data_IF_078835483690
#
_entry.id   IF_078835483690
#
_cell.length_a   1.000
_cell.length_b   1.000
_cell.length_c   1.000
_cell.angle_alpha   90.00
_cell.angle_beta   90.00
_cell.angle_gamma   90.00
#
_symmetry.space_group_name_H-M   'P 1'
#
loop_
_entity.id
_entity.type
_entity.pdbx_description
1 polymer ?
#
# COMPACT_ATOMS: atom_id res chain seq x y z
N UNK A 1 27.17 12.41 -11.08
CA UNK A 1 27.35 13.91 -10.49
C UNK A 1 27.17 13.88 -9.12
N UNK A 2 27.53 14.21 -8.09
CA UNK A 2 27.31 14.07 -6.89
C UNK A 2 26.16 15.74 -6.49
N UNK A 3 25.14 15.37 -5.69
CA UNK A 3 24.57 15.88 -5.30
C UNK A 3 24.52 16.68 -3.85
N UNK A 4 25.74 17.10 -3.62
CA UNK A 4 26.48 17.41 -2.92
C UNK A 4 25.90 18.98 -2.08
N UNK A 5 25.46 19.55 -3.27
CA UNK A 5 25.73 21.38 -3.04
C UNK A 5 24.62 21.82 -3.72
N UNK A 6 23.76 22.87 -3.14
CA UNK A 6 22.76 23.89 -3.76
C UNK A 6 23.18 24.13 -5.25
N UNK A 7 24.37 24.43 -5.71
CA UNK A 7 24.03 24.54 -7.13
C UNK A 7 23.91 23.31 -8.24
N UNK A 8 24.05 22.32 -7.69
CA UNK A 8 24.20 21.15 -8.33
C UNK A 8 22.72 20.53 -8.59
N UNK A 9 21.63 21.16 -7.77
CA UNK A 9 20.14 21.36 -8.01
C UNK A 9 19.72 21.98 -8.96
N UNK A 10 20.71 23.26 -9.33
CA UNK A 10 20.26 24.39 -10.17
C UNK A 10 20.40 23.28 -11.52
N UNK A 11 21.99 23.27 -11.74
CA UNK A 11 22.56 22.65 -12.96
C UNK A 11 21.46 21.39 -13.52
N UNK A 12 20.78 20.86 -12.52
CA UNK A 12 19.63 19.67 -13.25
C UNK A 12 18.91 20.01 -13.78
N UNK A 13 18.19 20.84 -12.62
CA UNK A 13 17.08 21.75 -13.02
C UNK A 13 17.01 22.33 -14.60
N UNK A 14 18.56 23.18 -14.75
CA UNK A 14 18.92 24.10 -16.07
C UNK A 14 18.76 22.76 -17.55
N UNK A 15 19.61 21.58 -17.17
CA UNK A 15 19.86 20.30 -18.48
C UNK A 15 18.39 20.28 -19.29
N UNK A 16 16.97 20.52 -18.67
CA UNK A 16 16.27 20.33 -19.71
C UNK A 16 15.20 20.97 -18.81
N UNK A 17 14.18 22.10 -19.57
CA UNK A 17 13.03 22.41 -19.14
C UNK A 17 12.08 20.73 -18.72
N UNK A 18 10.97 20.81 -17.48
CA UNK A 18 10.47 19.67 -17.26
C UNK A 18 9.46 19.16 -18.15
N UNK A 19 8.46 20.22 -18.74
CA UNK A 19 7.87 19.60 -20.17
C UNK A 19 8.51 19.26 -21.05
N UNK A 20 9.63 19.40 -21.50
CA UNK A 20 10.91 18.68 -22.28
C UNK A 20 11.13 17.00 -21.88
N UNK A 21 10.94 16.84 -21.11
CA UNK A 21 11.73 15.43 -20.32
C UNK A 21 10.70 14.55 -21.21
N UNK A 22 10.83 13.53 -21.34
CA UNK A 22 10.35 12.19 -21.57
C UNK A 22 10.18 11.56 -20.46
N UNK A 23 9.26 12.11 -19.74
CA UNK A 23 8.68 11.32 -18.91
C UNK A 23 6.85 10.89 -18.93
N UNK A 24 6.77 9.93 -18.57
CA UNK A 24 5.47 9.59 -18.85
C UNK A 24 5.03 10.16 -17.46
N UNK A 25 3.14 10.61 -17.77
CA UNK A 25 2.36 11.60 -17.28
C UNK A 25 1.52 11.15 -16.36
N UNK A 26 1.79 9.75 -16.20
CA UNK A 26 0.99 8.99 -15.06
C UNK A 26 1.65 8.17 -14.25
N UNK A 27 1.14 7.29 -12.93
CA UNK A 27 2.19 6.57 -12.46
C UNK A 27 2.01 5.55 -13.42
N UNK A 28 0.70 4.77 -13.70
CA UNK A 28 0.94 3.71 -14.67
C UNK A 28 1.54 3.66 -15.92
N UNK A 29 1.75 4.75 -16.84
CA UNK A 29 2.84 4.66 -17.65
C UNK A 29 4.45 4.75 -17.12
N UNK A 30 4.48 5.27 -15.87
CA UNK A 30 5.78 5.27 -15.75
C UNK A 30 6.01 3.80 -15.08
N UNK A 31 4.96 2.52 -14.40
CA UNK A 31 5.55 1.67 -14.34
C UNK A 31 5.26 0.40 -15.29
N UNK A 32 4.93 1.10 -16.87
CA UNK A 32 4.56 0.40 -17.61
C UNK A 32 6.21 0.30 -18.12
N UNK A 33 6.24 1.95 -18.71
CA UNK A 33 7.72 1.40 -19.40
C UNK A 33 9.31 1.13 -18.46
N UNK A 34 8.60 1.06 -17.10
CA UNK A 34 9.85 0.37 -16.26
C UNK A 34 9.99 -1.23 -16.91
N UNK A 35 8.29 -1.60 -16.53
CA UNK A 35 8.26 -3.15 -17.03
C UNK A 35 9.01 -3.34 -18.31
N UNK A 36 8.76 -2.39 -19.22
CA UNK A 36 8.90 -2.89 -20.36
C UNK A 36 10.93 -3.24 -20.85
N UNK A 37 11.81 -1.98 -20.05
CA UNK A 37 12.72 -2.07 -19.88
C UNK A 37 13.51 -3.35 -19.12
N UNK A 38 12.74 -3.42 -17.82
CA UNK A 38 13.40 -4.20 -16.58
C UNK A 38 12.22 -5.35 -16.36
N UNK A 39 12.11 -5.93 -17.18
CA UNK A 39 10.63 -7.07 -16.16
C UNK A 39 11.41 -8.22 -15.77
N UNK A 40 12.31 -8.94 -15.18
CA UNK A 40 13.03 -9.44 -14.37
C UNK A 40 14.17 -9.55 -13.37
N UNK A 41 13.79 -7.67 -13.19
CA UNK A 41 14.65 -7.26 -12.26
C UNK A 41 14.06 -6.85 -11.21
N UNK A 42 14.27 -7.67 -9.68
CA UNK A 42 13.82 -7.04 -8.23
C UNK A 42 13.53 -5.70 -8.23
N UNK A 43 11.70 -5.43 -7.93
CA UNK A 43 11.38 -4.45 -8.37
C UNK A 43 11.41 -3.61 -6.56
N UNK A 44 10.77 -4.94 -5.60
CA UNK A 44 10.78 -4.39 -4.05
C UNK A 44 10.79 -5.99 -3.53
N UNK A 45 11.01 -6.03 -2.35
CA UNK A 45 11.69 -7.01 -1.18
C UNK A 45 10.54 -6.66 0.03
N UNK A 46 10.32 -7.66 0.58
CA UNK A 46 9.65 -7.70 1.92
C UNK A 46 10.11 -8.84 3.07
N UNK A 47 10.15 -8.55 3.72
CA UNK A 47 10.19 -9.45 4.81
C UNK A 47 10.09 -9.33 6.36
N UNK A 48 9.04 -10.24 6.93
CA UNK A 48 8.72 -9.93 8.50
C UNK A 48 9.11 -9.56 9.56
N UNK A 49 10.21 -10.80 9.31
CA UNK A 49 11.22 -11.14 10.54
C UNK A 49 13.04 -10.46 9.89
N UNK A 50 13.44 -10.33 10.64
CA UNK A 50 15.20 -10.08 9.75
C UNK A 50 16.01 -11.19 10.48
N UNK A 51 15.45 -12.22 10.52
CA UNK A 51 16.38 -13.34 10.78
C UNK A 51 16.95 -14.17 9.93
N UNK A 52 18.29 -14.99 9.80
CA UNK A 52 19.02 -15.54 8.74
C UNK A 52 18.23 -16.73 8.20
N UNK A 53 17.33 -17.12 8.97
CA UNK A 53 16.30 -18.12 8.36
C UNK A 53 15.42 -17.66 7.42
N UNK A 54 14.50 -16.50 8.01
CA UNK A 54 13.24 -16.03 7.36
C UNK A 54 13.62 -15.15 5.49
N UNK A 55 12.21 -15.45 5.11
CA UNK A 55 13.02 -15.70 3.61
C UNK A 55 12.09 -14.39 3.24
N UNK A 56 12.73 -12.97 2.42
CA UNK A 56 12.16 -12.02 1.77
C UNK A 56 11.05 -12.74 0.75
N UNK A 57 9.91 -11.75 0.36
CA UNK A 57 9.02 -12.49 -0.40
C UNK A 57 9.77 -11.28 -1.78
N UNK A 58 10.03 -11.36 -2.56
CA UNK A 58 10.69 -10.32 -3.57
C UNK A 58 9.84 -10.57 -5.03
N UNK A 59 9.44 -9.24 -5.46
CA UNK A 59 8.64 -9.08 -6.78
C UNK A 59 9.75 -8.50 -7.67
N UNK A 60 9.23 -9.20 -9.01
CA UNK A 60 10.16 -8.53 -10.19
C UNK A 60 9.02 -7.65 -10.63
N UNK A 61 9.76 -6.43 -11.40
CA UNK A 61 9.09 -5.45 -12.14
C UNK A 61 8.03 -5.86 -12.39
N UNK A 62 7.73 -7.04 -13.23
CA UNK A 62 6.61 -7.68 -13.88
C UNK A 62 5.68 -7.80 -13.34
N UNK A 63 6.21 -8.71 -11.79
CA UNK A 63 4.98 -8.99 -11.24
C UNK A 63 4.49 -7.87 -10.36
N UNK A 64 5.58 -6.81 -9.97
CA UNK A 64 4.45 -5.27 -9.29
C UNK A 64 3.52 -4.70 -9.84
N UNK A 65 3.91 -4.56 -11.13
CA UNK A 65 2.85 -4.13 -12.56
C UNK A 65 2.32 -5.29 -12.34
N UNK A 66 1.64 -6.02 -12.69
CA UNK A 66 0.97 -7.15 -12.97
C UNK A 66 -0.45 -7.38 -11.52
N UNK A 67 0.23 -7.40 -10.19
CA UNK A 67 -0.18 -7.00 -9.17
C UNK A 67 -0.87 -5.81 -9.34
N UNK A 68 -0.23 -4.69 -9.25
CA UNK A 68 -0.74 -3.26 -9.18
C UNK A 68 -1.87 -3.29 -10.28
N UNK A 69 -1.82 -3.67 -11.57
CA UNK A 69 -3.14 -3.81 -12.67
C UNK A 69 -4.31 -4.33 -11.91
N UNK A 70 -3.99 -5.24 -11.37
CA UNK A 70 -4.97 -6.29 -10.26
C UNK A 70 -5.71 -5.35 -9.12
N UNK A 71 -4.84 -4.42 -8.79
CA UNK A 71 -5.49 -4.58 -7.59
C UNK A 71 -5.91 -2.81 -7.82
N UNK A 72 -5.54 -2.12 -8.98
CA UNK A 72 -6.63 -1.23 -9.32
C UNK A 72 -7.70 -1.54 -10.44
N UNK A 73 -7.76 -2.64 -10.78
CA UNK A 73 -8.91 -3.47 -11.40
C UNK A 73 -9.80 -3.78 -10.15
N UNK A 74 -8.97 -4.34 -9.06
CA UNK A 74 -10.64 -4.73 -8.23
C UNK A 74 -10.92 -3.62 -7.55
N UNK A 75 -10.05 -2.73 -6.89
CA UNK A 75 -10.64 -1.38 -6.48
C UNK A 75 -11.98 -0.72 -7.55
N UNK A 76 -11.42 -0.62 -8.82
CA UNK A 76 -12.69 0.05 -9.69
C UNK A 76 -14.16 -1.49 -9.91
N UNK A 77 -13.78 -2.67 -9.27
CA UNK A 77 -14.28 -3.28 -9.22
C UNK A 77 -15.76 -3.48 -8.07
N UNK A 78 -15.22 -2.51 -7.09
CA UNK A 78 -15.47 -2.09 -5.79
C UNK A 78 -16.45 -0.78 -6.16
N UNK A 79 -16.28 -0.46 -7.05
CA UNK A 79 -17.09 0.97 -7.96
C UNK A 79 -16.28 2.24 -7.33
N UNK A 80 -14.83 2.01 -6.85
CA UNK A 80 -14.27 2.95 -7.08
C UNK A 80 -13.69 3.90 -8.38
N UNK A 81 -14.24 5.13 -8.13
CA UNK A 81 -14.08 6.32 -9.87
C UNK A 81 -12.82 7.18 -9.05
N UNK A 82 -12.42 8.06 -10.23
CA UNK A 82 -11.29 8.63 -10.63
C UNK A 82 -10.85 9.51 -9.40
N UNK A 83 -12.38 10.04 -8.25
CA UNK A 83 -12.21 11.39 -7.43
C UNK A 83 -12.35 10.44 -6.36
N UNK A 84 -13.38 8.60 -6.12
CA UNK A 84 -13.44 8.07 -5.26
C UNK A 84 -11.69 7.91 -4.09
N UNK A 85 -11.75 7.57 -3.00
CA UNK A 85 -10.52 7.26 -2.20
C UNK A 85 -10.47 6.30 -1.90
N UNK A 86 -9.34 5.75 -1.71
CA UNK A 86 -9.35 4.46 -1.40
C UNK A 86 -7.90 4.52 -0.05
N UNK A 87 -8.67 4.58 1.36
CA UNK A 87 -7.63 4.32 2.46
C UNK A 87 -6.70 3.44 2.18
N UNK A 88 -5.85 3.23 3.01
CA UNK A 88 -5.09 2.15 3.99
C UNK A 88 -4.85 2.24 5.20
N UNK A 89 -4.77 1.25 6.51
CA UNK A 89 -4.16 1.26 7.92
C UNK A 89 -3.64 0.34 7.68
N UNK A 90 -2.05 0.07 7.26
CA UNK A 90 -1.36 -1.30 7.47
C UNK A 90 0.67 -0.55 7.64
N UNK A 91 0.74 -1.88 8.00
CA UNK A 91 2.41 -1.98 8.00
C UNK A 91 2.96 -1.88 6.94
N UNK A 92 4.33 -1.89 6.64
CA UNK A 92 4.68 -1.89 5.48
C UNK A 92 4.75 -3.22 5.35
N UNK A 93 4.28 -3.44 3.70
CA UNK A 93 4.04 -4.76 3.06
C UNK A 93 4.41 -5.08 1.76
N UNK A 94 3.92 -5.93 0.82
CA UNK A 94 4.07 -5.86 -0.40
C UNK A 94 2.70 -5.25 -0.47
N UNK A 95 1.54 -5.69 0.07
CA UNK A 95 -0.07 -5.54 -0.12
C UNK A 95 0.21 -3.78 0.26
N UNK A 96 0.53 -3.16 1.02
CA UNK A 96 0.61 -1.87 1.63
C UNK A 96 1.29 -1.35 0.02
N UNK A 97 1.92 -1.54 -0.63
CA UNK A 97 2.46 -0.63 -1.85
C UNK A 97 1.18 -1.40 -3.18
N UNK A 98 0.98 -2.25 -2.93
CA UNK A 98 0.07 -2.63 -4.26
C UNK A 98 -1.60 -1.87 -3.98
N UNK A 99 -1.73 -1.60 -2.37
CA UNK A 99 -2.47 -0.47 -2.15
C UNK A 99 -2.59 0.84 -2.21
N UNK A 100 -1.10 1.52 -2.30
CA UNK A 100 -0.52 3.24 -2.65
C UNK A 100 -0.91 2.64 -4.32
N UNK A 101 0.03 2.25 -5.11
CA UNK A 101 -0.29 2.03 -6.53
C UNK A 101 -1.45 1.70 -7.05
N UNK A 102 -2.04 0.37 -6.68
CA UNK A 102 -3.43 0.48 -7.43
C UNK A 102 -4.29 1.41 -7.10
N UNK A 103 -4.41 1.82 -5.66
CA UNK A 103 -5.89 3.06 -5.12
C UNK A 103 -5.09 4.33 -6.16
N UNK A 104 -3.72 4.33 -6.21
CA UNK A 104 -3.38 5.99 -7.09
C UNK A 104 -3.72 5.42 -8.42
N UNK A 105 -4.07 4.67 -8.93
CA UNK A 105 -4.10 3.97 -10.17
C UNK A 105 -5.66 3.92 -10.55
N UNK A 106 -6.45 3.90 -9.63
CA UNK A 106 -8.28 3.70 -9.66
C UNK A 106 -8.82 4.83 -9.51
N UNK A 107 -8.16 5.59 -8.56
CA UNK A 107 -9.37 7.06 -7.78
C UNK A 107 -7.41 7.63 -6.87
N UNK A 108 -8.40 8.58 -5.92
CA UNK A 108 -7.22 8.43 -4.68
C UNK A 108 -6.57 7.64 -3.98
N UNK A 109 -5.60 8.01 -3.24
CA UNK A 109 -5.36 7.18 -2.11
C UNK A 109 -4.87 7.93 -1.36
N UNK A 110 -5.40 6.99 -0.07
CA UNK A 110 -5.33 7.89 1.72
C UNK A 110 -4.23 7.13 2.13
N UNK A 111 -2.74 7.16 2.01
CA UNK A 111 -2.26 6.55 3.38
C UNK A 111 -2.49 7.04 5.24
N UNK A 112 -2.97 6.00 5.48
CA UNK A 112 -3.06 6.26 7.07
C UNK A 112 -1.82 5.55 7.84
N UNK A 113 -1.22 6.20 8.59
CA UNK A 113 -0.32 5.89 9.79
C UNK A 113 -1.24 4.88 10.85
N UNK A 114 -0.67 3.31 10.61
CA UNK A 114 -1.21 2.45 11.49
C UNK A 114 -1.06 2.89 13.25
N UNK A 115 -0.57 3.83 13.62
CA UNK A 115 0.13 4.02 14.94
C UNK A 115 -0.70 5.18 15.18
N UNK A 116 -0.99 5.83 14.84
CA UNK A 116 -2.82 6.40 14.92
C UNK A 116 -3.67 6.30 16.16
N UNK A 117 -4.16 6.94 17.07
CA UNK A 117 -5.21 6.39 17.62
C UNK A 117 -6.45 6.36 16.68
N UNK A 118 -7.80 5.68 17.25
CA UNK A 118 -9.28 5.97 17.01
C UNK A 118 -9.72 6.97 16.36
N UNK A 119 -9.86 8.18 17.03
CA UNK A 119 -10.39 9.43 16.37
C UNK A 119 -9.79 9.72 15.94
N UNK A 120 -8.65 10.27 15.25
CA UNK A 120 -7.13 10.38 14.28
C UNK A 120 -7.90 9.86 13.03
N UNK A 121 -7.70 8.34 13.09
CA UNK A 121 -7.85 7.47 11.89
C UNK A 121 -9.00 7.71 11.48
N UNK A 122 -10.61 7.82 12.19
CA UNK A 122 -11.80 8.09 11.80
C UNK A 122 -12.27 9.76 11.21
N UNK A 123 -11.31 10.60 11.72
CA UNK A 123 -11.19 11.91 11.19
C UNK A 123 -10.82 11.71 9.80
N UNK A 124 -9.59 11.31 9.81
CA UNK A 124 -8.96 11.42 8.25
C UNK A 124 -9.87 10.72 7.24
N UNK A 125 -10.56 9.31 7.74
CA UNK A 125 -11.53 8.58 6.69
C UNK A 125 -12.72 9.82 6.88
N UNK A 126 -13.52 10.59 7.73
CA UNK A 126 -14.12 11.14 7.28
C UNK A 126 -13.95 12.41 6.60
N UNK A 127 -12.75 13.29 6.43
CA UNK A 127 -12.22 13.99 5.91
C UNK A 127 -11.79 14.04 4.27
N UNK A 128 -11.39 12.60 4.62
CA UNK A 128 -10.82 12.42 2.62
C UNK A 128 -12.20 11.87 2.10
N UNK A 129 -13.46 11.57 3.04
CA UNK A 129 -14.76 10.85 2.31
C UNK A 129 -14.30 9.16 1.92
N UNK A 130 -13.26 8.50 2.34
CA UNK A 130 -12.98 7.45 1.70
C UNK A 130 -14.21 6.14 1.70
N UNK A 131 -13.88 5.81 0.58
CA UNK A 131 -14.97 5.04 -0.12
C UNK A 131 -14.47 3.71 0.17
N UNK A 132 -13.39 3.25 0.21
CA UNK A 132 -12.37 1.64 0.56
C UNK A 132 -11.35 2.25 2.01
N UNK A 133 -11.81 0.83 2.42
CA UNK A 133 -10.59 0.95 3.02
C UNK A 133 -9.62 -0.57 3.23
N UNK A 134 -8.17 -0.08 3.04
CA UNK A 134 -7.73 -1.89 3.28
C UNK A 134 -6.98 -1.99 4.71
N UNK A 135 -7.19 -2.44 5.46
CA UNK A 135 -6.63 -3.10 6.59
C UNK A 135 -6.18 -3.97 7.34
N UNK A 136 -5.21 -4.04 8.58
CA UNK A 136 -4.61 -5.59 8.70
C UNK A 136 -5.94 -6.20 9.42
N UNK A 137 -5.81 -7.81 8.89
CA UNK A 137 -6.17 -8.68 9.30
C UNK A 137 -6.03 -8.85 10.99
N UNK A 138 -6.85 -9.22 11.86
CA UNK A 138 -6.20 -9.30 13.07
C UNK A 138 -5.01 -10.28 13.55
N UNK A 139 -3.62 -9.15 14.08
CA UNK A 139 -2.65 -10.15 13.92
C UNK A 139 -1.89 -9.77 15.43
N UNK A 140 -1.21 -10.89 15.75
CA UNK A 140 -0.32 -10.99 17.36
C UNK A 140 0.42 -10.15 17.33
N UNK A 141 0.17 -8.66 18.61
CA UNK A 141 1.26 -7.82 18.90
C UNK A 141 1.29 -6.52 18.11
N UNK A 142 0.06 -6.31 17.43
CA UNK A 142 -0.14 -5.39 17.04
C UNK A 142 -2.36 -5.09 17.30
N UNK A 143 -2.60 -3.79 17.54
CA UNK A 143 -3.76 -3.46 17.68
C UNK A 143 -4.82 -2.93 16.19
N UNK A 144 -3.84 -2.49 15.39
CA UNK A 144 -4.34 -2.11 13.90
C UNK A 144 -5.68 -2.94 13.55
N UNK A 145 -5.95 -3.51 13.92
CA UNK A 145 -7.42 -4.08 13.10
C UNK A 145 -8.46 -3.66 14.09
N UNK A 146 -8.68 -3.54 15.44
CA UNK A 146 -8.93 -3.61 16.27
C UNK A 146 -9.59 -1.64 16.24
N UNK A 147 -8.20 -1.13 16.19
CA UNK A 147 -8.05 0.32 16.37
C UNK A 147 -9.21 0.84 15.08
N UNK A 148 -8.68 0.37 13.40
CA UNK A 148 -9.24 0.07 12.16
C UNK A 148 -10.87 0.05 12.55
N UNK A 149 -11.02 -0.97 12.93
CA UNK A 149 -12.61 -1.26 13.16
C UNK A 149 -13.52 -0.67 14.22
N UNK A 150 -12.85 -0.38 15.27
CA UNK A 150 -13.34 1.08 15.70
C UNK A 150 -13.24 2.59 15.54
N UNK A 151 -12.64 2.79 14.68
CA UNK A 151 -12.86 3.99 13.19
C UNK A 151 -13.85 3.63 12.45
N UNK A 152 -13.74 2.72 11.92
CA UNK A 152 -14.50 2.19 10.91
C UNK A 152 -15.95 2.95 11.54
N UNK A 153 -16.56 2.78 12.58
CA UNK A 153 -17.93 2.78 12.94
C UNK A 153 -18.04 4.01 13.67
N UNK A 154 -17.15 5.06 13.32
CA UNK A 154 -17.22 6.98 13.71
C UNK A 154 -16.86 7.42 11.80
N UNK A 155 -17.03 6.48 11.46
CA UNK A 155 -17.01 6.54 9.38
C UNK A 155 -17.74 6.15 9.01
N UNK A 156 -19.35 6.64 8.84
CA UNK A 156 -20.47 6.11 8.10
C UNK A 156 -19.73 5.60 6.27
N UNK A 157 -18.83 6.86 5.75
CA UNK A 157 -18.65 6.78 4.38
C UNK A 157 -18.21 6.03 3.92
N UNK A 158 -17.96 4.96 4.93
CA UNK A 158 -16.77 4.18 4.40
C UNK A 158 -17.82 3.00 3.80
N UNK A 159 -17.64 2.48 2.75
CA UNK A 159 -18.91 1.22 2.36
C UNK A 159 -17.90 -0.13 1.82
N UNK A 160 -16.67 -0.01 1.88
CA UNK A 160 -16.08 -0.98 1.54
C UNK A 160 -14.55 -1.57 2.44
N UNK A 161 -14.64 -2.72 3.02
CA UNK A 161 -13.32 -3.12 4.02
C UNK A 161 -12.65 -4.21 3.53
N UNK A 162 -11.21 -4.09 2.93
CA UNK A 162 -10.35 -5.46 3.04
C UNK A 162 -9.59 -5.95 4.04
N UNK A 163 -8.90 -6.89 4.20
CA UNK A 163 -8.42 -7.19 4.95
C UNK A 163 -7.17 -7.88 4.46
N UNK A 164 -5.87 -7.52 4.81
CA UNK A 164 -4.59 -8.32 4.53
C UNK A 164 -4.41 -9.24 5.52
N UNK A 165 -3.85 -10.15 5.56
CA UNK A 165 -3.18 -11.42 6.00
C UNK A 165 -1.83 -11.80 6.27
N UNK A 166 -1.22 -11.01 6.60
CA UNK A 166 0.33 -11.09 7.28
C UNK A 166 1.09 -12.73 7.16
N UNK A 167 0.05 -13.57 7.41
CA UNK A 167 0.05 -15.19 7.45
C UNK A 167 1.34 -15.91 6.46
N UNK A 168 0.72 -15.49 5.43
CA UNK A 168 1.53 -15.40 4.00
C UNK A 168 2.90 -15.63 3.95
N UNK A 169 3.39 -14.57 5.16
CA UNK A 169 5.00 -14.09 4.95
C UNK A 169 5.77 -14.75 6.21
N UNK A 170 4.97 -15.83 7.26
CA UNK A 170 5.23 -16.40 7.64
C UNK A 170 5.65 -17.94 7.36
N UNK A 171 7.06 -18.14 7.82
CA UNK A 171 7.32 -19.74 7.98
C UNK A 171 7.22 -20.73 9.05
N UNK A 172 7.39 -21.97 9.30
CA UNK A 172 7.00 -23.06 10.03
C UNK A 172 8.47 -22.76 11.25
N UNK A 173 7.90 -22.77 12.40
CA UNK A 173 7.08 -23.34 13.18
C UNK A 173 5.72 -21.94 13.38
N UNK A 174 6.39 -20.61 12.76
CA UNK A 174 5.36 -19.44 13.23
C UNK A 174 4.13 -19.56 12.55
N UNK A 175 4.19 -19.91 11.29
CA UNK A 175 3.26 -20.33 10.63
C UNK A 175 2.09 -20.52 11.24
N UNK A 176 2.27 -22.15 11.72
CA UNK A 176 1.26 -23.06 12.39
C UNK A 176 0.50 -22.38 14.38
N UNK A 177 1.41 -21.47 14.34
CA UNK A 177 1.61 -21.46 15.91
C UNK A 177 0.77 -19.77 15.85
N UNK A 178 0.77 -19.13 14.82
CA UNK A 178 0.46 -17.55 14.11
C UNK A 178 -1.48 -17.45 14.61
N UNK A 179 -2.12 -18.66 13.54
CA UNK A 179 -3.53 -18.68 13.69
C UNK A 179 -3.84 -18.92 14.88
N UNK A 180 -3.60 -19.91 16.12
CA UNK A 180 -3.91 -20.50 17.15
C UNK A 180 -3.90 -19.49 18.06
N UNK A 181 -2.83 -18.45 18.19
CA UNK A 181 -2.86 -16.75 19.08
C UNK A 181 -3.36 -16.30 18.33
N UNK A 182 -3.42 -15.84 17.21
CA UNK A 182 -4.36 -14.36 16.81
C UNK A 182 -5.65 -13.87 17.52
N UNK A 183 -5.57 -12.73 17.63
CA UNK A 183 -6.94 -12.23 18.17
C UNK A 183 -8.02 -12.80 17.50
N UNK A 184 -9.31 -13.30 17.86
CA UNK A 184 -10.62 -13.54 16.87
C UNK A 184 -11.18 -12.11 16.46
N UNK A 185 -11.12 -11.40 16.17
CA UNK A 185 -11.46 -10.12 15.72
C UNK A 185 -11.33 -10.05 14.14
N UNK A 186 -12.92 -9.90 13.47
CA UNK A 186 -13.03 -9.10 12.60
C UNK A 186 -13.34 -7.99 12.66
N UNK A 187 -12.98 -7.05 10.93
CA UNK A 187 -13.93 -5.67 10.72
C UNK A 187 -14.97 -6.34 10.45
N UNK A 188 -15.91 -5.54 10.96
CA UNK A 188 -17.15 -5.58 10.61
C UNK A 188 -17.56 -4.37 10.09
N UNK A 189 -18.13 -4.24 9.02
CA UNK A 189 -18.56 -2.70 8.20
C UNK A 189 -19.73 -3.28 7.74
#
# INVERSE_FOLDING_TARGET
MGYALPGDLKNIENEAAWGDRDNPKTLYGMLSRTVQNFPNHDAVSYQIFSGPKDKAETLSWKDLFDKTTQAANMFRGLGVEETDVVAYVLPNSNETLLSLLGGAIAGIVAPINPLLDVDQIAAILRETNAKVVVTLKAFPKTDVCQKTAEALALAPNVHTVLEVDLLRYLTPPKSWIVPLIRPKYKVQH
#
